data_IF_197352590595
#
_entry.id   IF_197352590595
#
_cell.length_a   1.000
_cell.length_b   1.000
_cell.length_c   1.000
_cell.angle_alpha   90.00
_cell.angle_beta   90.00
_cell.angle_gamma   90.00
#
_symmetry.space_group_name_H-M   'P 1'
#
loop_
_entity.id
_entity.type
_entity.pdbx_description
1 polymer ?
#
# COMPACT_ATOMS: atom_id res chain seq x y z
N UNK A 1 7.08 -13.94 5.74
CA UNK A 1 8.02 -13.53 5.00
C UNK A 1 9.27 -14.17 5.55
N UNK A 2 10.34 -13.83 5.14
CA UNK A 2 11.68 -14.30 5.90
C UNK A 2 12.10 -13.14 6.93
N UNK A 3 11.38 -13.37 8.08
CA UNK A 3 11.85 -12.56 9.71
C UNK A 3 12.67 -11.64 9.58
N UNK A 4 13.84 -11.27 8.76
CA UNK A 4 15.04 -10.50 8.84
C UNK A 4 14.69 -9.24 7.63
N UNK A 5 13.82 -9.53 6.82
CA UNK A 5 13.72 -8.26 5.46
C UNK A 5 13.01 -6.71 6.40
N UNK A 6 12.46 -7.24 7.20
CA UNK A 6 11.61 -5.83 7.89
C UNK A 6 12.40 -5.22 8.71
N UNK A 7 13.03 -6.02 9.70
CA UNK A 7 13.97 -5.21 10.79
C UNK A 7 14.93 -4.79 9.93
N UNK A 8 15.92 -5.58 9.29
CA UNK A 8 16.87 -4.77 8.81
C UNK A 8 17.18 -3.61 7.48
N UNK A 9 15.43 -3.54 6.79
CA UNK A 9 14.63 -2.61 6.38
C UNK A 9 14.25 -0.98 7.23
N UNK A 10 13.75 -1.33 8.96
CA UNK A 10 13.68 -0.29 9.98
C UNK A 10 15.21 -0.06 10.26
N UNK A 11 15.40 -0.69 10.65
CA UNK A 11 17.68 -0.26 10.85
C UNK A 11 18.03 0.32 9.88
N UNK A 12 17.96 0.30 8.42
CA UNK A 12 18.87 1.03 7.72
C UNK A 12 17.75 2.05 7.63
N UNK A 13 16.32 2.49 7.69
CA UNK A 13 15.70 3.75 7.84
C UNK A 13 15.89 5.14 8.67
N UNK A 14 16.14 4.18 9.99
CA UNK A 14 16.57 4.90 11.37
C UNK A 14 18.19 5.51 10.86
N UNK A 15 19.20 4.88 10.51
CA UNK A 15 20.53 5.35 10.26
C UNK A 15 19.88 6.81 9.26
N UNK A 16 19.45 6.56 8.54
CA UNK A 16 19.07 7.91 7.26
C UNK A 16 18.05 8.77 8.46
N UNK A 17 17.28 8.91 9.07
CA UNK A 17 16.71 9.76 9.84
C UNK A 17 17.51 11.31 10.46
N UNK A 18 18.88 10.69 10.48
CA UNK A 18 19.46 12.37 11.08
C UNK A 18 18.69 13.63 10.47
N UNK A 19 18.00 13.85 9.35
CA UNK A 19 17.72 15.24 8.70
C UNK A 19 15.98 15.29 9.51
N UNK A 20 15.77 14.65 9.20
CA UNK A 20 13.76 14.76 9.33
C UNK A 20 13.50 13.59 11.02
N UNK A 21 14.19 13.86 11.54
CA UNK A 21 14.13 13.59 13.62
C UNK A 21 12.48 13.81 14.11
N UNK A 22 12.13 15.14 13.47
CA UNK A 22 10.98 15.54 13.58
C UNK A 22 9.95 14.54 13.57
N UNK A 23 9.07 14.04 14.58
CA UNK A 23 7.97 13.14 14.47
C UNK A 23 7.14 14.43 13.15
N UNK A 24 6.93 15.59 13.03
CA UNK A 24 6.04 16.22 12.41
C UNK A 24 6.50 16.49 10.99
N UNK A 25 7.64 16.15 11.11
CA UNK A 25 8.32 15.96 9.42
C UNK A 25 7.70 14.43 8.87
N UNK A 26 7.97 13.89 9.59
CA UNK A 26 7.82 12.36 9.33
C UNK A 26 6.64 12.06 8.86
N UNK A 27 5.75 12.41 9.89
CA UNK A 27 3.99 12.61 9.23
C UNK A 27 3.72 13.52 7.79
N UNK A 28 4.51 14.76 7.86
CA UNK A 28 4.04 15.67 6.78
C UNK A 28 4.60 14.48 5.59
N UNK A 29 5.56 14.31 5.41
CA UNK A 29 6.41 12.84 4.54
C UNK A 29 5.90 11.93 4.31
N UNK A 30 5.37 11.15 5.07
CA UNK A 30 4.46 9.61 5.09
C UNK A 30 3.34 10.62 4.38
N UNK A 31 2.48 11.36 4.08
CA UNK A 31 1.44 11.83 3.79
C UNK A 31 1.80 12.55 2.39
N UNK A 32 2.72 13.03 2.50
CA UNK A 32 3.25 13.59 1.00
C UNK A 32 3.41 11.85 0.33
N UNK A 33 4.14 11.51 0.44
CA UNK A 33 4.37 10.18 -0.25
C UNK A 33 3.32 9.46 -0.66
N UNK A 34 2.25 9.08 0.44
CA UNK A 34 1.35 8.50 -0.76
C UNK A 34 0.15 9.04 -1.40
N UNK A 35 0.38 10.71 -0.90
CA UNK A 35 -0.56 11.20 -2.00
C UNK A 35 0.18 11.28 -3.49
N UNK A 36 1.25 11.03 -3.60
CA UNK A 36 2.50 10.69 -4.75
C UNK A 36 1.98 9.87 -5.20
N UNK A 37 2.13 8.83 -4.65
CA UNK A 37 1.99 7.44 -5.06
C UNK A 37 0.50 7.80 -5.96
N UNK A 38 -0.59 7.92 -5.52
CA UNK A 38 -2.03 8.29 -5.85
C UNK A 38 -1.84 8.65 -7.31
N UNK A 39 -1.08 10.25 -7.03
CA UNK A 39 -0.41 10.88 -8.46
C UNK A 39 -0.44 10.12 -9.51
N UNK A 40 0.59 9.02 -9.45
CA UNK A 40 1.04 8.41 -10.36
C UNK A 40 0.44 7.22 -11.01
N UNK A 41 -0.42 6.89 -10.24
CA UNK A 41 -1.90 5.91 -10.62
C UNK A 41 -2.59 6.96 -11.72
N UNK A 42 -3.21 8.28 -11.13
CA UNK A 42 -4.01 8.77 -11.67
C UNK A 42 -3.16 9.37 -13.16
N UNK A 43 -1.75 9.57 -12.84
CA UNK A 43 -1.09 9.48 -14.45
C UNK A 43 -0.80 8.38 -15.11
N UNK A 44 -0.72 7.62 -14.63
CA UNK A 44 -0.82 6.20 -15.51
C UNK A 44 -2.49 6.02 -16.66
N UNK A 45 -3.34 6.56 -15.71
CA UNK A 45 -4.49 6.79 -16.62
C UNK A 45 -4.82 7.76 -17.35
N UNK A 46 -4.69 9.24 -16.68
CA UNK A 46 -5.02 10.16 -17.41
C UNK A 46 -3.96 10.72 -18.02
N UNK A 47 -2.61 10.44 -18.53
CA UNK A 47 -1.38 11.16 -19.17
C UNK A 47 -1.03 10.21 -20.22
N UNK A 48 -0.46 8.94 -19.26
CA UNK A 48 0.31 7.64 -20.03
C UNK A 48 -0.72 7.05 -20.89
N UNK A 49 -1.75 6.60 -20.46
CA UNK A 49 -3.03 5.95 -21.07
C UNK A 49 -2.32 4.08 -20.93
N UNK A 50 -1.80 3.76 -20.00
CA UNK A 50 -1.21 2.76 -20.42
C UNK A 50 -2.26 1.88 -18.66
N UNK A 51 -3.46 2.67 -18.22
CA UNK A 51 -4.23 2.09 -17.22
C UNK A 51 -5.50 2.99 -17.70
N UNK A 52 -6.74 1.83 -18.08
CA UNK A 52 -8.16 2.60 -17.79
C UNK A 52 -8.95 2.11 -16.72
N UNK A 53 -9.59 3.02 -16.45
CA UNK A 53 -10.50 3.18 -15.04
C UNK A 53 -12.29 2.94 -15.70
N UNK A 54 -12.54 1.21 -15.92
CA UNK A 54 -14.06 1.31 -16.29
C UNK A 54 -14.73 0.98 -14.90
N UNK A 55 -15.35 2.18 -13.91
CA UNK A 55 -16.12 2.08 -12.78
C UNK A 55 -17.57 1.90 -13.39
N UNK A 56 -18.33 0.77 -12.75
CA UNK A 56 -19.50 0.11 -12.80
C UNK A 56 -19.61 -1.21 -11.32
N UNK A 57 -21.45 -0.56 -11.84
CA UNK A 57 -21.93 -1.03 -10.40
C UNK A 57 -21.48 -2.76 -10.40
N UNK A 58 -20.86 -3.32 -9.03
CA UNK A 58 -21.00 -4.72 -9.39
C UNK A 58 -21.70 -5.43 -9.72
N UNK A 59 -21.52 -6.68 -10.29
CA UNK A 59 -22.23 -7.80 -10.28
C UNK A 59 -22.86 -8.45 -8.92
N UNK A 60 -24.21 -8.23 -8.36
CA UNK A 60 -24.49 -8.96 -6.75
C UNK A 60 -25.90 -9.23 -7.12
N UNK A 61 -26.25 -10.18 -6.34
CA UNK A 61 -27.46 -10.63 -6.33
C UNK A 61 -27.82 -11.08 -5.02
N UNK A 62 -29.58 -11.03 -4.53
CA UNK A 62 -30.10 -11.54 -3.29
C UNK A 62 -29.69 -13.03 -2.94
N UNK A 63 -29.29 -13.76 -3.78
CA UNK A 63 -28.98 -15.64 -3.61
C UNK A 63 -27.30 -15.56 -4.00
N UNK A 64 -26.52 -14.63 -3.98
CA UNK A 64 -25.31 -14.99 -4.58
C UNK A 64 -24.11 -15.09 -3.01
N UNK A 65 -23.49 -16.40 -3.71
CA UNK A 65 -22.76 -16.48 -1.76
C UNK A 65 -21.56 -15.76 -2.41
N UNK A 66 -20.89 -15.74 -1.12
CA UNK A 66 -19.50 -14.54 -1.15
C UNK A 66 -18.39 -14.98 -1.62
N UNK A 67 -18.63 -16.50 -1.51
CA UNK A 67 -17.52 -16.74 -3.27
C UNK A 67 -17.57 -16.63 -4.25
N UNK A 68 -18.96 -16.69 -4.70
CA UNK A 68 -19.39 -16.30 -6.08
C UNK A 68 -19.12 -14.75 -6.33
N UNK A 69 -19.43 -13.82 -5.63
CA UNK A 69 -19.31 -12.54 -5.34
C UNK A 69 -17.44 -12.26 -5.44
N UNK A 70 -16.73 -12.72 -4.90
CA UNK A 70 -15.61 -12.83 -5.09
C UNK A 70 -15.08 -12.99 -6.30
N UNK A 71 -15.18 -14.15 -7.11
CA UNK A 71 -15.31 -14.19 -8.04
C UNK A 71 -15.46 -14.04 -9.64
N UNK A 72 -16.40 -12.49 -9.49
CA UNK A 72 -17.16 -12.20 -10.25
C UNK A 72 -16.43 -10.95 -10.03
N UNK A 73 -16.43 -10.12 -8.91
CA UNK A 73 -15.94 -8.82 -8.67
C UNK A 73 -14.78 -8.30 -9.34
N UNK A 74 -15.22 -7.30 -10.01
CA UNK A 74 -14.33 -6.49 -11.23
C UNK A 74 -13.27 -5.78 -10.06
N UNK A 75 -12.42 -5.72 -10.61
CA UNK A 75 -11.09 -4.06 -9.83
C UNK A 75 -11.54 -2.68 -11.04
N UNK A 76 -12.31 -2.95 -11.32
CA UNK A 76 -12.34 -1.36 -12.06
C UNK A 76 -11.15 -1.16 -13.21
N UNK A 77 -10.31 -2.29 -13.45
CA UNK A 77 -8.90 -1.43 -13.81
C UNK A 77 -8.71 -2.14 -15.11
N UNK A 78 -8.59 -1.25 -16.76
CA UNK A 78 -8.13 -2.26 -17.29
C UNK A 78 -6.60 -1.58 -17.93
N UNK A 79 -5.73 -2.73 -18.77
CA UNK A 79 -4.42 -2.19 -19.35
C UNK A 79 -3.49 -3.47 -18.53
N UNK A 80 -2.07 -2.49 -18.25
CA UNK A 80 -1.03 -2.90 -17.50
C UNK A 80 -0.51 -1.53 -17.05
N UNK A 81 0.36 -1.53 -16.79
CA UNK A 81 1.53 -0.09 -16.31
C UNK A 81 2.67 -0.86 -17.52
N UNK A 82 3.18 0.51 -17.90
CA UNK A 82 4.16 0.71 -19.13
C UNK A 82 4.83 0.57 -17.53
N UNK A 83 6.29 0.09 -18.29
CA UNK A 83 7.53 0.28 -17.27
C UNK A 83 8.12 1.59 -16.63
N UNK A 84 7.82 2.28 -17.27
CA UNK A 84 7.99 3.68 -17.07
C UNK A 84 6.93 4.32 -15.73
N UNK A 85 5.55 4.05 -15.67
CA UNK A 85 4.74 4.07 -14.93
C UNK A 85 4.88 3.07 -13.56
N UNK A 86 5.20 1.95 -14.06
CA UNK A 86 5.35 1.17 -13.15
C UNK A 86 6.90 1.38 -12.19
N UNK A 87 7.73 1.88 -12.34
CA UNK A 87 8.81 2.93 -11.88
C UNK A 87 8.59 3.94 -11.47
N UNK A 88 8.30 4.50 -11.90
CA UNK A 88 7.79 5.91 -11.13
C UNK A 88 6.83 4.98 -9.56
N UNK A 89 5.79 4.43 -10.05
CA UNK A 89 4.68 3.87 -8.61
C UNK A 89 5.60 3.29 -8.13
N UNK A 90 6.39 2.06 -8.49
CA UNK A 90 7.06 1.51 -6.87
C UNK A 90 8.10 2.58 -6.25
N UNK A 91 8.66 3.92 -6.79
CA UNK A 91 9.44 4.76 -5.89
C UNK A 91 9.20 5.17 -5.49
N UNK A 92 7.44 5.89 -5.70
CA UNK A 92 6.51 6.57 -4.60
C UNK A 92 6.33 5.29 -3.41
N UNK A 93 6.10 4.34 -3.93
CA UNK A 93 5.43 3.07 -2.66
C UNK A 93 6.65 2.92 -1.85
N UNK A 94 8.14 3.09 -2.61
CA UNK A 94 8.93 3.00 -1.40
C UNK A 94 9.31 4.04 -0.48
N UNK A 95 8.88 4.91 -1.24
CA UNK A 95 9.42 6.53 0.01
C UNK A 95 8.22 6.50 1.24
N UNK A 96 6.41 5.71 0.58
CA UNK A 96 5.57 5.66 1.48
C UNK A 96 6.30 4.85 2.64
N UNK A 97 6.76 3.30 2.80
CA UNK A 97 7.38 2.16 2.89
C UNK A 97 8.14 3.23 4.13
N UNK A 98 8.98 3.83 3.81
CA UNK A 98 10.65 4.38 4.16
C UNK A 98 9.82 5.17 5.39
N UNK A 99 8.85 6.09 5.01
CA UNK A 99 8.22 6.84 6.32
C UNK A 99 7.38 6.37 7.06
N UNK A 100 6.88 4.96 6.46
CA UNK A 100 6.01 4.11 7.71
C UNK A 100 7.15 3.31 8.49
N UNK A 101 7.94 3.27 8.02
CA UNK A 101 9.13 2.33 9.13
C UNK A 101 9.79 3.43 10.09
N UNK A 102 9.86 4.56 9.58
CA UNK A 102 10.90 6.05 10.30
C UNK A 102 9.59 5.98 11.13
N UNK A 103 8.33 6.18 11.45
CA UNK A 103 7.35 6.41 12.26
C UNK A 103 7.13 5.37 13.23
N UNK A 104 7.57 4.33 12.85
CA UNK A 104 7.84 2.81 13.90
C UNK A 104 8.81 2.86 14.70
N UNK A 105 9.99 3.57 13.92
CA UNK A 105 11.18 3.55 14.53
C UNK A 105 11.25 4.72 16.01
N UNK A 106 10.81 6.12 15.29
CA UNK A 106 10.21 7.12 16.33
C UNK A 106 9.63 7.02 17.33
N UNK A 107 8.30 5.90 17.49
CA UNK A 107 7.51 5.27 17.91
C UNK A 107 7.74 4.28 19.15
N UNK A 108 9.00 3.20 18.97
CA UNK A 108 9.77 2.43 19.33
C UNK A 108 8.75 1.31 19.11
N UNK A 109 8.46 1.34 17.27
CA UNK A 109 7.30 0.10 17.12
C UNK A 109 8.28 -0.65 16.08
N UNK A 110 7.81 -1.92 16.00
CA UNK A 110 8.88 -3.06 15.57
C UNK A 110 7.98 -3.39 14.37
N UNK A 111 8.29 -2.79 12.69
CA UNK A 111 7.50 -2.50 11.62
C UNK A 111 7.38 -4.49 11.44
N UNK A 112 8.10 -5.71 11.88
CA UNK A 112 7.72 -7.01 12.06
C UNK A 112 6.81 -7.27 12.47
N UNK A 113 6.50 -7.08 14.19
CA UNK A 113 5.73 -7.45 14.47
C UNK A 113 4.43 -6.78 13.92
N UNK A 114 4.12 -5.37 13.57
CA UNK A 114 2.92 -4.88 13.08
C UNK A 114 2.23 -5.56 11.93
N UNK A 115 3.48 -5.99 11.15
CA UNK A 115 2.89 -6.96 9.89
C UNK A 115 2.23 -8.07 10.54
N UNK A 116 3.04 -8.76 11.42
CA UNK A 116 2.63 -9.83 11.67
C UNK A 116 1.07 -10.07 12.28
N UNK A 117 1.16 -9.06 13.61
CA UNK A 117 -0.37 -9.01 14.23
C UNK A 117 -1.43 -8.81 13.22
N UNK A 118 -1.07 -8.00 12.12
CA UNK A 118 -2.07 -7.74 10.51
C UNK A 118 -2.53 -8.64 10.29
N UNK A 119 -1.47 -9.67 10.12
CA UNK A 119 -1.71 -11.23 8.92
C UNK A 119 -1.99 -12.02 9.83
N UNK A 120 -1.92 -11.90 11.44
CA UNK A 120 -3.09 -12.69 12.31
C UNK A 120 -4.63 -12.50 12.20
N UNK A 121 -4.29 -11.41 12.03
CA UNK A 121 -5.81 -10.63 12.20
C UNK A 121 -7.04 -11.20 10.71
N UNK A 122 -5.77 -10.96 10.24
CA UNK A 122 -6.51 -11.31 8.69
C UNK A 122 -7.09 -12.77 8.61
N UNK A 123 -6.32 -13.74 8.74
CA UNK A 123 -6.20 -14.97 9.36
C UNK A 123 -7.76 -15.38 9.98
N UNK A 124 -7.69 -14.33 11.20
CA UNK A 124 -8.38 -14.88 12.33
C UNK A 124 -10.03 -14.00 11.76
N UNK A 125 -9.98 -13.43 10.81
CA UNK A 125 -11.52 -12.84 10.39
C UNK A 125 -11.80 -13.02 9.24
N UNK A 126 -11.06 -14.17 8.60
CA UNK A 126 -11.31 -14.92 7.33
C UNK A 126 -12.26 -14.08 6.30
N UNK A 127 -13.39 -14.70 5.97
CA UNK A 127 -14.28 -14.61 4.93
C UNK A 127 -15.15 -13.14 5.54
N UNK A 128 -15.03 -12.51 6.82
CA UNK A 128 -15.79 -11.46 7.35
C UNK A 128 -14.79 -10.22 7.40
N UNK A 129 -13.57 -10.30 7.43
CA UNK A 129 -13.15 -8.73 7.04
C UNK A 129 -13.23 -8.09 5.59
N UNK A 130 -14.89 -7.49 5.69
CA UNK A 130 -15.10 -6.68 4.77
C UNK A 130 -15.35 -5.57 5.28
N UNK A 131 -14.76 -4.47 5.98
CA UNK A 131 -14.27 -3.32 6.28
C UNK A 131 -13.25 -2.35 5.75
#
# INVERSE_FOLDING_TARGET
>A
MKDGNCKAFQEAVDKYLIRHRSILDVLSKFQESSARANRAVAKAVTTCGCLSINACRQPTSATMSLEEFRQQVDNHLRGELCELCKEVLVNELGASLFYLAALCSLLGLELDEVLTQEAKRLNTLGVFNLS
#
